data_IF_188188306064
#
_entry.id   IF_188188306064
#
_cell.length_a   1.000
_cell.length_b   1.000
_cell.length_c   1.000
_cell.angle_alpha   90.00
_cell.angle_beta   90.00
_cell.angle_gamma   90.00
#
_symmetry.space_group_name_H-M   'P 1'
#
loop_
_entity.id
_entity.type
_entity.pdbx_description
1 polymer ?
#
# COMPACT_ATOMS: atom_id res chain seq x y z
N UNK A 1 3.24 11.48 12.99
CA UNK A 1 4.41 11.86 12.17
C UNK A 1 6.32 12.00 12.70
N UNK A 2 6.05 10.84 13.95
CA UNK A 2 7.17 10.71 14.79
C UNK A 2 8.67 10.01 13.77
N UNK A 3 8.05 8.65 13.51
CA UNK A 3 8.94 8.31 12.31
C UNK A 3 9.33 9.02 11.27
N UNK A 4 8.65 9.77 10.82
CA UNK A 4 8.48 10.31 9.34
C UNK A 4 7.95 11.81 9.57
N UNK A 5 9.53 12.51 10.21
CA UNK A 5 8.78 14.26 11.01
C UNK A 5 8.97 14.97 9.56
N UNK A 6 8.62 16.37 9.24
CA UNK A 6 8.67 16.98 7.93
C UNK A 6 9.90 17.61 7.81
N UNK A 7 10.54 17.73 7.41
CA UNK A 7 11.79 18.61 6.62
C UNK A 7 11.98 19.68 8.06
N UNK A 8 13.30 19.95 8.58
CA UNK A 8 13.45 21.16 9.34
C UNK A 8 13.77 20.45 11.00
N UNK A 9 13.55 21.33 12.16
CA UNK A 9 13.87 21.33 13.34
C UNK A 9 12.63 21.00 13.70
N UNK A 10 12.49 19.52 14.75
CA UNK A 10 11.35 19.30 14.89
C UNK A 10 10.44 20.46 16.02
N UNK A 11 9.07 20.89 16.03
CA UNK A 11 8.55 21.98 16.62
C UNK A 11 8.50 21.58 18.03
N UNK A 12 8.48 22.19 19.11
CA UNK A 12 8.09 22.29 20.33
C UNK A 12 6.98 20.87 20.69
N UNK A 13 5.87 21.39 19.96
CA UNK A 13 4.40 20.54 19.94
C UNK A 13 5.03 19.31 19.61
N UNK A 14 5.62 19.05 19.08
CA UNK A 14 6.30 17.37 18.56
C UNK A 14 6.88 16.52 19.55
N UNK A 15 6.92 16.81 20.92
CA UNK A 15 7.60 16.22 21.99
C UNK A 15 6.44 16.08 22.95
N UNK A 16 5.58 14.89 22.48
CA UNK A 16 4.49 14.56 23.49
C UNK A 16 4.85 12.92 23.42
N UNK A 17 3.93 12.03 24.60
CA UNK A 17 3.87 10.29 23.94
C UNK A 17 2.40 11.01 25.37
N UNK A 18 2.25 9.41 24.59
CA UNK A 18 0.97 9.11 25.48
C UNK A 18 0.98 9.00 26.78
N UNK A 19 0.23 9.45 27.60
CA UNK A 19 0.52 9.34 29.14
C UNK A 19 -1.11 8.67 29.84
N UNK A 20 -1.07 7.81 30.64
CA UNK A 20 -2.58 7.22 31.50
C UNK A 20 -2.53 8.16 32.50
N UNK A 21 -1.20 9.04 33.07
CA UNK A 21 -1.89 9.31 34.41
C UNK A 21 -2.62 10.93 34.13
N UNK A 22 -2.66 11.61 35.15
CA UNK A 22 -3.29 12.78 35.33
C UNK A 22 -2.78 13.87 36.22
N UNK A 23 -2.70 15.24 35.97
CA UNK A 23 -2.40 16.38 36.11
C UNK A 23 -1.44 17.41 35.53
N UNK A 24 -0.70 18.31 35.70
CA UNK A 24 -0.10 19.16 34.92
C UNK A 24 0.66 18.65 33.40
N UNK A 25 1.92 17.64 33.84
CA UNK A 25 2.03 16.73 32.89
C UNK A 25 1.61 16.30 31.96
N UNK A 26 0.23 15.31 32.07
CA UNK A 26 -0.98 15.17 31.39
C UNK A 26 -1.54 16.35 30.47
N UNK A 27 -1.39 17.32 31.39
CA UNK A 27 -2.34 18.64 30.40
C UNK A 27 -1.92 19.05 29.66
N UNK A 28 -0.18 19.51 29.73
CA UNK A 28 1.19 19.68 29.00
C UNK A 28 0.96 18.31 28.06
N UNK A 29 1.04 17.41 28.15
CA UNK A 29 0.71 16.25 26.58
C UNK A 29 -0.09 16.86 25.86
N UNK A 30 -1.17 16.89 26.69
CA UNK A 30 -2.79 17.21 25.58
C UNK A 30 -2.43 18.39 24.93
N UNK A 31 -1.80 19.25 25.53
CA UNK A 31 -1.75 20.41 24.93
C UNK A 31 -0.90 20.54 23.46
N UNK A 32 0.30 19.89 23.81
CA UNK A 32 1.32 19.67 23.07
C UNK A 32 0.19 18.66 21.63
N UNK A 33 -0.43 17.58 21.98
CA UNK A 33 -1.14 16.63 21.32
C UNK A 33 -2.34 17.60 20.17
N UNK A 34 -2.84 18.32 21.01
CA UNK A 34 -4.08 19.30 20.53
C UNK A 34 -3.18 20.36 19.33
N UNK A 35 -2.33 20.64 19.73
CA UNK A 35 -1.80 21.59 19.04
C UNK A 35 -0.59 21.14 17.53
N UNK A 36 -0.20 19.53 17.85
CA UNK A 36 0.27 18.58 17.17
C UNK A 36 -0.87 18.83 15.84
N UNK A 37 -2.31 18.21 16.41
CA UNK A 37 -3.29 17.83 15.43
C UNK A 37 -3.78 18.97 14.50
N UNK A 38 -4.06 20.42 15.46
CA UNK A 38 -3.96 21.40 14.48
C UNK A 38 -3.04 21.79 13.40
N UNK A 39 -2.02 21.74 13.85
CA UNK A 39 -0.99 21.93 12.68
C UNK A 39 -1.02 21.17 11.33
N UNK A 40 -1.14 19.69 11.99
CA UNK A 40 -1.34 18.73 10.50
C UNK A 40 -2.81 19.34 10.09
N UNK A 41 -3.78 19.24 10.46
CA UNK A 41 -5.32 19.72 10.06
C UNK A 41 -5.32 20.98 8.90
N UNK A 42 -4.60 22.09 9.41
CA UNK A 42 -4.48 23.24 8.82
C UNK A 42 -3.01 23.00 7.28
N UNK A 43 -2.00 22.54 7.75
CA UNK A 43 -0.66 22.36 7.16
C UNK A 43 -0.81 21.36 6.14
N UNK A 44 -1.15 19.83 6.26
CA UNK A 44 -1.26 18.91 5.51
C UNK A 44 -2.41 18.48 5.19
N UNK A 45 -3.21 18.21 5.67
CA UNK A 45 -5.27 17.96 5.28
C UNK A 45 -5.52 18.71 3.95
N UNK A 46 -5.31 20.34 4.51
CA UNK A 46 -5.96 21.60 3.86
C UNK A 46 -5.55 21.33 1.95
N UNK A 47 -3.89 21.00 1.85
CA UNK A 47 -2.96 21.45 0.65
C UNK A 47 -3.27 20.08 -0.33
N UNK A 48 -3.15 19.12 0.81
CA UNK A 48 -2.49 17.70 -0.05
C UNK A 48 -4.37 17.11 -0.50
N UNK A 49 -4.87 17.04 0.11
CA UNK A 49 -6.25 16.30 0.20
C UNK A 49 -7.55 16.92 -0.32
N UNK A 50 -7.04 18.39 -0.90
CA UNK A 50 -8.09 19.42 -0.80
C UNK A 50 -8.15 19.32 -2.73
N UNK A 51 -7.12 18.28 -3.55
CA UNK A 51 -7.33 18.94 -5.27
C UNK A 51 -7.26 16.87 -5.23
N UNK A 52 -6.81 16.20 -4.55
CA UNK A 52 -6.92 14.61 -4.87
C UNK A 52 -8.31 14.30 -5.21
N UNK A 53 -8.15 13.90 -6.64
CA UNK A 53 -9.54 13.26 -7.61
C UNK A 53 -9.45 11.73 -7.64
N UNK A 54 -7.97 11.17 -7.33
CA UNK A 54 -7.64 9.87 -7.54
C UNK A 54 -6.61 9.35 -6.68
N UNK A 55 -6.46 8.33 -5.85
CA UNK A 55 -5.65 7.43 -4.67
C UNK A 55 -5.17 6.37 -4.92
N UNK A 56 -4.12 6.32 -4.52
CA UNK A 56 -3.48 5.12 -4.84
C UNK A 56 -2.70 4.72 -3.40
N UNK A 57 -3.73 3.49 -2.78
CA UNK A 57 -2.49 2.91 -1.63
C UNK A 57 -2.46 1.87 -1.42
N UNK A 58 -0.40 1.98 -1.54
CA UNK A 58 0.34 0.72 -1.61
C UNK A 58 0.60 0.09 -0.78
N UNK A 59 0.66 -1.44 -0.37
CA UNK A 59 0.90 -2.24 0.72
C UNK A 59 2.17 -3.71 0.50
N UNK A 60 2.90 -3.94 1.32
CA UNK A 60 3.96 -4.67 0.66
C UNK A 60 3.25 -5.99 1.72
N UNK A 61 2.42 -6.86 0.89
CA UNK A 61 1.70 -8.05 1.83
C UNK A 61 2.60 -9.07 1.73
N UNK A 62 3.62 -9.07 0.25
CA UNK A 62 4.73 -10.17 0.58
C UNK A 62 5.56 -10.07 2.00
N UNK A 63 6.16 -9.22 2.38
CA UNK A 63 7.11 -8.71 3.05
C UNK A 63 6.35 -9.09 4.63
N UNK A 64 5.55 -8.75 4.77
CA UNK A 64 4.70 -8.61 5.71
C UNK A 64 4.35 -10.22 6.16
N UNK A 65 3.98 -11.61 4.98
CA UNK A 65 3.89 -12.55 4.94
C UNK A 65 5.07 -12.96 5.37
N UNK A 66 6.19 -12.91 4.92
CA UNK A 66 7.47 -13.45 5.18
C UNK A 66 8.00 -13.22 6.31
N UNK A 67 7.52 -12.12 7.12
CA UNK A 67 8.24 -11.65 8.14
C UNK A 67 7.29 -12.44 9.47
N UNK A 68 5.75 -13.45 9.14
CA UNK A 68 5.40 -14.00 9.68
C UNK A 68 4.28 -13.35 10.32
N UNK A 69 3.47 -14.01 11.47
CA UNK A 69 2.19 -13.68 12.39
C UNK A 69 2.08 -12.14 12.71
N UNK A 70 3.22 -11.88 13.30
CA UNK A 70 3.46 -10.41 14.24
C UNK A 70 3.21 -9.07 12.84
N UNK A 71 4.16 -9.52 12.30
CA UNK A 71 4.52 -8.21 11.43
C UNK A 71 3.30 -8.11 10.09
N UNK A 72 2.52 -9.64 10.04
CA UNK A 72 1.36 -8.90 9.47
C UNK A 72 -0.13 -8.58 9.78
N UNK A 73 0.32 -8.87 11.74
CA UNK A 73 -1.18 -9.02 12.15
C UNK A 73 -1.82 -7.53 12.27
N UNK A 74 -0.97 -6.39 12.21
CA UNK A 74 -0.92 -5.03 11.97
C UNK A 74 -1.67 -4.37 10.39
N UNK A 75 -1.14 -4.99 9.66
CA UNK A 75 -1.60 -4.66 7.98
C UNK A 75 -3.03 -4.71 7.52
N UNK A 76 -4.10 -5.71 8.23
CA UNK A 76 -5.62 -5.35 8.38
C UNK A 76 -6.37 -4.07 8.74
N UNK A 77 -5.35 -3.78 10.04
CA UNK A 77 -6.01 -2.41 10.95
C UNK A 77 -5.38 -1.11 10.11
N UNK A 78 -4.16 -1.58 9.65
CA UNK A 78 -3.70 -0.13 9.14
C UNK A 78 -4.14 0.28 8.06
N UNK A 79 -4.78 -1.12 6.82
CA UNK A 79 -5.39 -0.84 5.57
C UNK A 79 -6.59 -0.59 6.13
N UNK A 80 -7.58 -0.72 6.89
CA UNK A 80 -8.57 -0.14 7.40
C UNK A 80 -8.70 0.96 7.87
N UNK A 81 -7.80 1.24 8.50
CA UNK A 81 -7.48 2.71 8.76
C UNK A 81 -7.25 4.16 7.93
N UNK A 82 -6.56 3.41 6.81
CA UNK A 82 -6.24 3.73 5.60
C UNK A 82 -7.64 4.38 4.76
N UNK A 83 -8.30 3.24 4.51
CA UNK A 83 -9.85 2.69 3.52
C UNK A 83 -11.10 4.05 4.23
N UNK A 84 -10.94 3.94 5.90
CA UNK A 84 -11.79 4.65 6.48
C UNK A 84 -11.38 6.18 6.78
N UNK A 85 -10.54 6.41 6.82
CA UNK A 85 -9.88 7.69 6.65
C UNK A 85 -9.80 8.49 5.63
N UNK A 86 -10.35 8.32 4.26
CA UNK A 86 -10.62 8.16 2.76
C UNK A 86 -12.39 8.86 3.27
N UNK A 87 -12.61 10.36 2.63
CA UNK A 87 -13.91 10.73 2.71
C UNK A 87 -14.09 10.72 1.37
N UNK A 88 -15.22 8.96 1.11
CA UNK A 88 -15.64 8.85 -0.27
C UNK A 88 -16.59 9.57 -0.28
N UNK A 89 -16.74 10.02 -1.85
CA UNK A 89 -18.16 10.34 -2.43
C UNK A 89 -18.65 11.93 -1.83
N UNK A 90 -19.11 12.30 -2.47
CA UNK A 90 -19.76 13.55 -2.59
C UNK A 90 -21.10 13.56 -1.79
N UNK A 91 -20.99 14.26 -0.25
CA UNK A 91 -21.93 14.26 0.47
C UNK A 91 -23.21 15.19 0.12
N UNK A 92 -23.97 14.81 0.09
CA UNK A 92 -25.21 16.45 -0.16
C UNK A 92 -25.70 17.10 0.83
N UNK A 93 -24.71 16.64 2.11
CA UNK A 93 -25.13 17.84 3.05
C UNK A 93 -23.85 18.80 2.95
N UNK A 94 -22.62 18.38 2.84
CA UNK A 94 -21.78 18.87 2.02
C UNK A 94 -21.54 19.38 1.26
N UNK A 95 -22.61 19.44 0.36
CA UNK A 95 -22.58 20.04 -0.81
C UNK A 95 -23.24 21.55 -0.67
N UNK A 96 -24.45 20.99 -0.07
CA UNK A 96 -25.26 22.49 0.65
C UNK A 96 -24.67 23.01 1.34
N UNK A 97 -23.60 22.75 2.51
CA UNK A 97 -22.65 23.57 3.21
C UNK A 97 -21.76 24.59 2.60
N UNK A 98 -20.97 23.97 1.71
CA UNK A 98 -20.36 24.77 0.54
C UNK A 98 -21.09 25.63 -0.21
N UNK A 99 -22.62 25.30 -1.00
CA UNK A 99 -23.18 26.36 -1.16
C UNK A 99 -23.73 27.37 -0.48
N UNK A 100 -24.11 27.04 0.85
CA UNK A 100 -24.68 27.90 2.05
C UNK A 100 -23.40 29.28 2.49
N UNK A 101 -22.05 28.24 1.57
CA UNK A 101 -20.85 29.28 1.93
C UNK A 101 -20.36 30.36 1.06
N UNK A 102 -21.11 29.96 -0.21
CA UNK A 102 -20.60 30.67 -1.61
C UNK A 102 -19.45 30.07 -2.03
N UNK A 103 -18.75 28.74 -1.47
CA UNK A 103 -17.96 28.24 -1.83
C UNK A 103 -17.96 26.96 -3.17
N UNK A 104 -16.85 26.60 -3.70
CA UNK A 104 -17.08 25.24 -4.47
C UNK A 104 -16.91 24.10 -4.04
N UNK A 105 -17.86 23.22 -3.78
CA UNK A 105 -17.90 21.98 -2.98
C UNK A 105 -16.36 21.44 -3.25
N UNK A 106 -15.59 20.88 -1.93
CA UNK A 106 -14.34 20.28 -1.94
C UNK A 106 -14.56 19.28 -2.71
N UNK A 107 -13.18 19.17 -3.64
CA UNK A 107 -13.32 17.82 -4.49
C UNK A 107 -13.18 16.41 -3.55
N UNK A 108 -13.57 15.39 -4.22
CA UNK A 108 -13.91 14.45 -3.30
C UNK A 108 -13.29 13.04 -4.05
N UNK A 109 -12.36 12.25 -3.16
CA UNK A 109 -11.91 11.19 -4.12
C UNK A 109 -12.48 10.38 -4.97
N UNK A 110 -12.83 10.30 -6.55
CA UNK A 110 -13.41 9.78 -7.46
C UNK A 110 -13.32 7.83 -7.13
N UNK A 111 -11.92 8.05 -6.98
CA UNK A 111 -11.06 6.70 -7.71
C UNK A 111 -10.06 6.17 -6.43
N UNK A 112 -10.27 4.85 -5.89
CA UNK A 112 -9.21 4.80 -4.66
C UNK A 112 -8.44 3.06 -5.24
N UNK A 113 -7.44 3.19 -5.55
CA UNK A 113 -6.33 1.85 -5.68
C UNK A 113 -5.63 1.82 -4.67
N UNK A 114 -5.82 0.01 -4.46
CA UNK A 114 -5.45 -0.68 -3.19
C UNK A 114 -4.32 -2.04 -3.95
N UNK A 115 -3.62 -1.19 -3.74
CA UNK A 115 -2.01 -2.09 -4.72
C UNK A 115 -1.24 -3.05 -3.92
N UNK A 116 -1.27 -3.99 -3.73
CA UNK A 116 -0.37 -4.85 -3.83
C UNK A 116 1.04 -5.09 -4.16
N UNK A 117 2.12 -4.42 -3.87
CA UNK A 117 3.11 -4.35 -4.48
C UNK A 117 4.28 -5.08 -4.42
N UNK A 118 5.26 -5.49 -5.36
CA UNK A 118 6.42 -5.94 -5.47
C UNK A 118 6.00 -7.30 -5.97
N UNK A 119 4.01 -7.44 -6.68
CA UNK A 119 3.80 -8.76 -7.08
C UNK A 119 4.71 -9.29 -8.21
N UNK A 120 5.85 -9.17 -8.55
CA UNK A 120 6.92 -9.95 -9.44
C UNK A 120 7.54 -10.45 -8.80
N UNK A 121 7.64 -10.36 -7.11
CA UNK A 121 8.16 -11.42 -6.49
C UNK A 121 7.43 -13.10 -6.11
N UNK A 122 6.00 -12.94 -6.90
CA UNK A 122 5.58 -14.05 -6.84
C UNK A 122 5.31 -14.38 -8.39
N UNK A 123 5.18 -15.76 -8.66
CA UNK A 123 4.61 -16.35 -9.64
C UNK A 123 3.53 -15.70 -10.53
N UNK A 124 3.07 -16.12 -11.93
CA UNK A 124 1.75 -15.20 -12.16
C UNK A 124 0.75 -15.58 -11.47
N UNK A 125 1.00 -17.34 -11.44
CA UNK A 125 -0.41 -17.97 -10.70
C UNK A 125 -0.74 -16.99 -9.52
N UNK A 126 0.09 -16.90 -9.04
CA UNK A 126 0.00 -16.49 -7.27
C UNK A 126 -0.59 -14.81 -7.55
N UNK A 127 -0.06 -13.99 -8.51
CA UNK A 127 -0.73 -12.94 -8.13
C UNK A 127 -2.17 -11.93 -8.13
N UNK A 128 -2.81 -13.06 -8.59
CA UNK A 128 -4.55 -13.04 -8.45
C UNK A 128 -4.84 -13.67 -6.83
N UNK A 129 -4.50 -14.29 -6.33
CA UNK A 129 -4.87 -14.23 -4.52
C UNK A 129 -3.44 -13.38 -4.07
N UNK A 130 -2.73 -12.71 -4.29
CA UNK A 130 -2.14 -11.62 -3.77
C UNK A 130 -3.12 -10.04 -3.97
N UNK A 131 -3.39 -10.00 -5.10
CA UNK A 131 -4.98 -9.14 -4.93
C UNK A 131 -5.87 -9.31 -4.19
N UNK A 132 -6.28 -10.83 -4.50
CA UNK A 132 -7.84 -10.96 -3.52
C UNK A 132 -7.51 -10.80 -2.22
N UNK A 133 -6.42 -11.21 -1.57
CA UNK A 133 -6.02 -10.97 -0.32
C UNK A 133 -6.03 -9.52 0.16
N UNK A 134 -5.64 -8.48 -1.00
CA UNK A 134 -5.64 -6.96 -0.78
C UNK A 134 -7.02 -6.98 -0.34
N UNK A 135 -7.58 -7.27 -1.59
CA UNK A 135 -9.30 -6.89 -1.62
C UNK A 135 -10.05 -7.28 -0.42
N UNK A 136 -9.78 -8.16 0.40
CA UNK A 136 -10.50 -8.90 1.50
C UNK A 136 -10.15 -8.36 2.41
N UNK A 137 -9.03 -7.37 2.99
CA UNK A 137 -7.67 -6.87 3.64
C UNK A 137 -8.90 -5.41 3.63
N UNK A 138 -8.75 -4.55 2.80
CA UNK A 138 -9.59 -3.30 2.57
C UNK A 138 -10.40 -3.21 2.37
N UNK A 139 -11.77 -4.42 2.63
CA UNK A 139 -12.94 -4.38 2.32
C UNK A 139 -13.83 -3.31 1.40
N UNK A 140 -13.65 -3.34 0.35
CA UNK A 140 -13.17 -1.96 -0.35
C UNK A 140 -14.74 -2.07 -1.50
N UNK A 141 -15.63 -1.00 -1.27
CA UNK A 141 -16.79 -0.80 -1.96
C UNK A 141 -16.48 -1.07 -3.46
N UNK A 142 -17.18 -1.78 -4.48
CA UNK A 142 -17.36 -2.22 -5.55
C UNK A 142 -16.92 -0.95 -6.46
N UNK A 143 -17.79 -0.30 -6.38
CA UNK A 143 -18.18 0.75 -7.30
C UNK A 143 -16.93 1.86 -7.38
N UNK A 144 -16.28 2.47 -6.69
CA UNK A 144 -15.08 3.95 -6.66
C UNK A 144 -13.59 2.72 -6.21
N UNK A 145 -13.58 1.49 -6.16
CA UNK A 145 -12.36 1.04 -5.87
C UNK A 145 -12.64 -0.38 -6.19
N UNK A 146 -11.24 -0.66 -6.43
CA UNK A 146 -10.60 -2.04 -6.53
C UNK A 146 -9.48 -2.14 -5.97
N UNK A 147 -8.73 -3.59 -5.93
CA UNK A 147 -7.38 -3.86 -5.79
C UNK A 147 -7.08 -4.96 -6.72
N UNK A 148 -5.47 -4.55 -6.88
CA UNK A 148 -4.81 -4.69 -7.99
C UNK A 148 -3.58 -5.03 -7.21
N UNK A 149 -2.69 -6.33 -7.80
CA UNK A 149 -1.11 -6.45 -7.39
C UNK A 149 -0.13 -6.12 -8.64
N UNK A 150 0.88 -5.22 -8.17
CA UNK A 150 1.50 -4.55 -9.07
C UNK A 150 2.75 -4.72 -9.02
N UNK A 151 4.17 -4.38 -9.94
CA UNK A 151 5.13 -3.93 -9.43
C UNK A 151 5.54 -2.97 -10.55
N UNK A 152 6.11 -1.60 -9.65
CA UNK A 152 6.31 -1.14 -10.53
C UNK A 152 7.50 -1.11 -11.52
N UNK A 153 8.18 -1.48 -10.94
CA UNK A 153 9.49 -1.84 -11.17
C UNK A 153 9.89 -3.45 -11.30
N UNK A 154 9.78 -4.42 -12.68
CA UNK A 154 10.14 -5.82 -12.52
C UNK A 154 11.49 -5.63 -12.53
N UNK A 155 11.70 -6.91 -10.69
CA UNK A 155 13.03 -7.33 -11.08
C UNK A 155 12.96 -8.76 -11.30
N UNK A 156 11.78 -9.35 -11.43
CA UNK A 156 12.14 -11.25 -11.96
C UNK A 156 11.35 -11.60 -13.12
N UNK A 157 11.96 -12.48 -14.01
CA UNK A 157 10.98 -13.17 -15.09
C UNK A 157 10.06 -14.48 -14.21
N UNK A 158 8.94 -14.84 -15.06
CA UNK A 158 8.06 -15.77 -14.59
C UNK A 158 9.00 -17.20 -15.25
N UNK A 159 9.18 -18.52 -14.40
CA UNK A 159 9.63 -19.63 -14.76
C UNK A 159 8.69 -20.43 -14.60
N UNK A 160 9.01 -21.71 -15.27
CA UNK A 160 8.55 -23.20 -14.82
C UNK A 160 9.53 -23.98 -14.68
N UNK A 161 9.64 -24.49 -13.34
CA UNK A 161 10.95 -25.79 -13.23
C UNK A 161 9.93 -27.02 -12.69
N UNK A 162 11.02 -27.77 -13.14
CA UNK A 162 10.57 -29.56 -12.89
C UNK A 162 10.77 -29.30 -10.96
N UNK A 163 10.45 -29.80 -10.58
CA UNK A 163 10.85 -30.26 -8.99
C UNK A 163 10.36 -31.35 -8.85
N UNK A 164 11.11 -32.60 -8.47
CA UNK A 164 10.44 -34.00 -8.04
C UNK A 164 9.50 -34.41 -9.68
N UNK A 165 9.73 -34.04 -10.32
CA UNK A 165 9.39 -34.34 -11.60
C UNK A 165 7.82 -34.00 -11.98
N UNK A 166 7.29 -32.72 -11.05
CA UNK A 166 6.56 -31.45 -10.97
C UNK A 166 6.30 -30.40 -11.58
N UNK A 167 5.97 -29.77 -12.78
CA UNK A 167 5.83 -28.70 -12.81
C UNK A 167 5.91 -27.70 -11.95
N UNK A 168 6.94 -26.52 -11.37
CA UNK A 168 6.36 -25.71 -10.27
C UNK A 168 6.56 -24.62 -11.22
N UNK A 169 5.85 -23.71 -10.39
CA UNK A 169 5.79 -21.86 -11.15
C UNK A 169 6.99 -21.32 -10.08
N UNK A 170 7.54 -20.63 -10.64
CA UNK A 170 8.48 -19.70 -9.57
C UNK A 170 9.04 -18.09 -10.51
N UNK A 171 9.41 -17.90 -9.71
CA UNK A 171 10.33 -16.41 -10.39
C UNK A 171 12.00 -16.39 -10.12
N UNK A 172 13.00 -16.10 -11.55
CA UNK A 172 14.34 -15.76 -11.02
C UNK A 172 14.53 -14.42 -11.56
N UNK A 173 15.65 -14.13 -10.78
CA UNK A 173 15.83 -12.82 -10.67
C UNK A 173 17.75 -12.50 -10.42
N UNK A 174 18.40 -11.36 -10.46
CA UNK A 174 19.67 -11.38 -10.00
C UNK A 174 19.44 -10.95 -8.51
N UNK A 175 19.62 -11.71 -7.80
CA UNK A 175 19.42 -11.37 -5.84
C UNK A 175 20.74 -10.34 -5.83
N UNK A 176 20.41 -9.06 -4.87
CA UNK A 176 21.35 -7.84 -4.73
C UNK A 176 22.96 -9.06 -4.04
N UNK A 177 23.96 -8.58 -4.87
CA UNK A 177 25.34 -9.12 -4.45
C UNK A 177 25.54 -10.29 -5.18
N UNK A 178 24.43 -11.50 -5.59
CA UNK A 178 24.75 -12.54 -6.47
C UNK A 178 25.21 -12.07 -7.82
N UNK A 179 26.35 -12.56 -8.32
CA UNK A 179 26.83 -12.52 -9.84
C UNK A 179 26.01 -12.76 -10.87
N UNK A 180 24.86 -13.99 -10.27
CA UNK A 180 24.38 -14.96 -11.23
C UNK A 180 22.91 -15.03 -10.61
N UNK A 181 22.34 -15.05 -11.83
CA UNK A 181 20.49 -14.96 -11.55
C UNK A 181 20.40 -16.25 -10.71
N UNK A 182 19.66 -15.97 -9.39
CA UNK A 182 18.79 -17.08 -8.41
C UNK A 182 17.70 -17.16 -8.53
N UNK A 183 16.94 -18.81 -8.30
CA UNK A 183 15.23 -18.91 -8.67
C UNK A 183 15.09 -18.44 -6.92
N UNK A 184 14.02 -17.66 -6.72
CA UNK A 184 13.46 -17.77 -5.71
C UNK A 184 11.99 -18.92 -5.87
N UNK A 185 11.28 -19.90 -4.99
CA UNK A 185 10.32 -19.97 -4.72
C UNK A 185 9.53 -19.48 -3.45
N UNK A 186 8.61 -18.75 -3.19
CA UNK A 186 8.12 -17.77 -2.48
C UNK A 186 6.82 -18.66 -2.16
N UNK A 187 6.51 -19.88 -2.20
CA UNK A 187 5.56 -21.04 -1.84
C UNK A 187 4.17 -20.09 -2.50
N UNK A 188 2.45 -20.31 -1.96
CA UNK A 188 1.42 -20.02 -1.82
C UNK A 188 1.30 -18.94 -1.26
N UNK A 189 0.48 -17.72 -2.16
CA UNK A 189 0.40 -16.52 -1.40
C UNK A 189 -1.22 -16.92 -0.99
N UNK A 190 -1.82 -16.72 0.17
CA UNK A 190 -3.27 -16.51 0.88
C UNK A 190 -4.11 -16.00 -0.22
N UNK A 191 -5.32 -16.24 -0.59
CA UNK A 191 -6.25 -15.32 -0.69
C UNK A 191 -7.22 -14.90 -0.07
N UNK A 192 -7.17 -15.11 1.45
CA UNK A 192 -7.90 -13.99 2.62
C UNK A 192 -6.92 -14.55 3.37
N UNK A 193 -7.18 -13.51 4.47
CA UNK A 193 -6.19 -13.50 6.24
C UNK A 193 -6.01 -14.80 6.50
N UNK A 194 -4.80 -15.16 6.64
CA UNK A 194 -4.26 -16.33 6.91
C UNK A 194 -4.98 -16.99 7.95
N UNK A 195 -4.73 -18.10 8.01
CA UNK A 195 -5.53 -18.85 9.67
C UNK A 195 -4.24 -19.05 10.57
N UNK A 196 -4.15 -20.08 11.60
CA UNK A 196 -2.89 -19.97 12.19
C UNK A 196 -2.09 -21.50 11.94
N UNK A 197 -2.94 -22.10 11.04
CA UNK A 197 -2.10 -23.39 10.06
C UNK A 197 -1.25 -22.68 9.25
N UNK A 198 -1.26 -21.82 8.33
CA UNK A 198 -0.63 -20.84 7.44
C UNK A 198 0.49 -20.66 8.00
N UNK A 199 0.66 -20.29 9.36
CA UNK A 199 1.84 -20.05 10.13
C UNK A 199 2.82 -20.77 10.63
N UNK A 200 2.05 -22.21 10.46
CA UNK A 200 2.90 -23.56 10.92
C UNK A 200 4.39 -23.43 10.34
N UNK A 201 4.14 -23.33 8.77
CA UNK A 201 5.17 -23.38 7.73
C UNK A 201 5.48 -22.06 7.09
N UNK A 202 6.88 -21.92 7.15
CA UNK A 202 8.20 -21.03 6.63
C UNK A 202 8.00 -21.05 5.23
N UNK A 203 6.72 -20.53 4.45
CA UNK A 203 7.26 -21.16 3.09
C UNK A 203 7.47 -20.23 1.82
N UNK A 204 8.04 -18.73 2.41
CA UNK A 204 8.26 -17.95 1.63
C UNK A 204 9.46 -16.94 1.61
N UNK A 205 10.30 -17.52 0.66
CA UNK A 205 11.68 -16.74 0.51
C UNK A 205 11.42 -15.71 -0.57
N UNK A 206 11.82 -14.49 0.27
CA UNK A 206 11.50 -13.12 -0.41
C UNK A 206 12.86 -12.67 -0.48
N UNK A 207 14.41 -12.69 -1.41
CA UNK A 207 14.84 -12.00 -1.44
C UNK A 207 14.72 -10.74 -1.82
N UNK A 208 15.80 -9.76 -1.81
CA UNK A 208 15.63 -8.44 -2.75
C UNK A 208 16.26 -8.63 -3.67
N UNK A 209 15.91 -8.73 -5.08
CA UNK A 209 16.31 -8.73 -6.50
C UNK A 209 16.67 -7.22 -7.14
N UNK A 210 17.69 -7.50 -7.96
CA UNK A 210 18.46 -5.92 -8.43
C UNK A 210 17.04 -6.05 -10.00
N UNK A 211 16.88 -4.71 -10.00
CA UNK A 211 15.80 -4.44 -11.45
C UNK A 211 16.39 -5.17 -12.73
N UNK A 212 15.35 -5.30 -13.55
CA UNK A 212 15.47 -6.06 -14.79
C UNK A 212 16.18 -4.60 -15.93
N UNK A 213 16.73 -4.86 -16.13
CA UNK A 213 17.28 -3.52 -17.38
C UNK A 213 16.71 -3.47 -17.92
N UNK A 214 16.10 -2.32 -18.52
CA UNK A 214 15.41 -1.27 -19.40
C UNK A 214 15.76 -2.58 -20.73
N UNK A 215 15.12 -2.46 -22.25
CA UNK A 215 15.71 -2.49 -23.34
C UNK A 215 16.93 -1.40 -23.80
N UNK A 216 18.26 -1.99 -24.23
CA UNK A 216 19.30 -1.34 -24.91
C UNK A 216 19.22 -0.26 -26.21
N UNK A 217 17.88 -0.37 -26.83
CA UNK A 217 17.28 0.19 -27.81
C UNK A 217 16.78 1.85 -27.16
N UNK A 218 16.43 1.67 -26.41
CA UNK A 218 16.28 2.98 -25.84
C UNK A 218 14.33 3.34 -26.15
N UNK A 219 13.71 2.57 -26.73
CA UNK A 219 12.55 2.32 -26.79
C UNK A 219 11.73 1.83 -26.00
N UNK A 220 12.22 1.04 -25.06
CA UNK A 220 11.46 0.06 -23.83
C UNK A 220 11.80 1.34 -22.94
N UNK A 221 10.50 0.81 -21.88
CA UNK A 221 10.32 1.66 -20.98
C UNK A 221 10.38 0.66 -19.67
N UNK A 222 10.28 1.15 -18.81
CA UNK A 222 10.95 0.52 -17.37
C UNK A 222 9.98 -0.99 -17.32
N UNK A 223 10.65 -2.18 -17.04
CA UNK A 223 9.76 -3.42 -16.92
C UNK A 223 8.67 -3.09 -15.82
N UNK A 224 7.53 -3.65 -15.96
CA UNK A 224 7.23 -3.36 -15.43
C UNK A 224 5.52 -4.20 -15.33
N UNK A 225 4.63 -4.69 -14.16
CA UNK A 225 3.72 -5.46 -13.85
C UNK A 225 2.64 -4.67 -13.48
N UNK A 226 1.31 -4.91 -13.97
CA UNK A 226 0.03 -4.82 -13.64
C UNK A 226 -0.38 -3.12 -13.13
N UNK A 227 0.63 -2.49 -13.90
CA UNK A 227 0.41 -1.20 -14.13
C UNK A 227 -0.96 -0.56 -14.82
N UNK A 228 -1.08 -0.87 -16.32
CA UNK A 228 -1.35 -1.00 -17.37
C UNK A 228 -3.11 -1.13 -16.86
N UNK A 229 -3.23 -2.08 -16.40
CA UNK A 229 -4.49 -2.14 -15.59
C UNK A 229 -4.64 -1.07 -14.54
N UNK A 230 -4.25 -0.84 -13.63
CA UNK A 230 -4.30 0.28 -12.60
C UNK A 230 -4.44 1.23 -13.58
N UNK A 231 -3.48 1.99 -14.35
CA UNK A 231 -3.75 2.85 -15.17
C UNK A 231 -5.43 3.07 -15.66
N UNK A 232 -5.86 2.21 -16.34
CA UNK A 232 -7.03 1.87 -17.11
C UNK A 232 -8.22 1.85 -15.91
N UNK A 233 -8.63 1.49 -14.69
CA UNK A 233 -9.14 1.71 -13.68
C UNK A 233 -8.40 3.13 -13.07
N UNK A 234 -8.20 3.71 -12.87
CA UNK A 234 -7.87 5.31 -12.35
C UNK A 234 -8.46 5.87 -13.78
N UNK A 235 -8.17 5.45 -14.58
CA UNK A 235 -8.24 6.74 -15.55
C UNK A 235 -9.51 6.60 -16.25
N UNK A 236 -10.50 5.58 -16.57
CA UNK A 236 -11.40 5.11 -17.55
C UNK A 236 -12.47 6.05 -17.13
N UNK A 237 -13.19 7.37 -16.54
CA UNK A 237 -13.85 7.90 -16.98
C UNK A 237 -12.96 9.34 -17.60
N UNK A 238 -11.89 9.36 -17.86
CA UNK A 238 -11.12 10.70 -18.40
C UNK A 238 -10.84 10.22 -19.72
N UNK A 239 -10.31 9.06 -19.97
CA UNK A 239 -10.30 8.42 -21.42
C UNK A 239 -11.49 8.09 -21.88
#
# INVERSE_FOLDING_TARGET
RFLMPPPGAAPPFMQFFPWPGRGALADLLRARCDAYVETVRRDLVSHLFGDMDRLVVLADLLSALHQGRAAFADAPAALAAASGALRWGRSWTDWLAALARMELPPRAIGRVAFVATKADHVAARQRGNLAALMRRLTSVPEAASAAFAAASVRCTEDVVETLGGRPVSAVRGRIIGEARPARSYPGEVPDAPPDAAFWQHRFLALPDFEPLRPPEDGRGGVPQLGLDSLLAFLLADIL
#
